data_IF_156820212090
#
_entry.id   IF_156820212090
#
_cell.length_a   1.000
_cell.length_b   1.000
_cell.length_c   1.000
_cell.angle_alpha   90.00
_cell.angle_beta   90.00
_cell.angle_gamma   90.00
#
_symmetry.space_group_name_H-M   'P 1'
#
loop_
_entity.id
_entity.type
_entity.pdbx_description
1 polymer ?
#
# COMPACT_ATOMS: atom_id res chain seq x y z
N UNK A 1 30.93 -8.81 2.66
CA UNK A 1 30.52 -8.23 1.86
C UNK A 1 29.01 -7.08 2.04
N UNK A 2 28.72 -6.34 2.79
CA UNK A 2 27.88 -5.86 3.93
C UNK A 2 27.02 -5.02 2.79
N UNK A 3 26.05 -6.10 2.48
CA UNK A 3 25.14 -5.70 1.60
C UNK A 3 24.73 -4.20 1.90
N UNK A 4 24.95 -2.91 0.88
CA UNK A 4 24.36 -1.59 0.92
C UNK A 4 23.25 -1.94 0.60
N UNK A 5 22.03 -1.68 1.07
CA UNK A 5 21.01 -0.96 0.87
C UNK A 5 20.70 0.33 0.85
N UNK A 6 20.65 1.07 0.15
CA UNK A 6 20.61 2.85 0.38
C UNK A 6 19.15 2.92 -0.20
N UNK A 7 18.18 2.28 1.16
CA UNK A 7 17.09 3.05 1.49
C UNK A 7 16.66 2.87 2.40
N UNK A 8 15.74 4.29 2.90
CA UNK A 8 15.35 4.14 4.50
C UNK A 8 14.11 3.10 4.82
N UNK A 9 13.58 3.19 5.72
CA UNK A 9 12.54 1.91 6.54
C UNK A 9 11.59 1.61 5.47
N UNK A 10 11.10 3.09 5.38
CA UNK A 10 9.60 2.99 4.43
C UNK A 10 9.82 2.04 3.26
N UNK A 11 11.02 2.03 2.39
CA UNK A 11 11.17 1.48 0.78
C UNK A 11 11.16 0.24 0.89
N UNK A 12 11.57 -0.71 1.95
CA UNK A 12 11.32 -1.96 2.43
C UNK A 12 9.55 -2.21 2.26
N UNK A 13 8.77 -1.58 2.71
CA UNK A 13 7.88 -1.78 2.50
C UNK A 13 7.06 -1.95 0.83
N UNK A 14 7.99 -1.32 0.32
CA UNK A 14 7.47 -1.51 -1.80
C UNK A 14 8.85 -2.43 -2.15
N UNK A 15 9.70 -2.88 -1.71
CA UNK A 15 10.24 -3.65 -1.75
C UNK A 15 9.61 -5.11 -3.35
N UNK A 16 10.30 -5.12 -4.14
CA UNK A 16 9.27 -6.16 -5.01
C UNK A 16 9.89 -7.53 -5.24
N UNK A 17 9.17 -8.39 -4.55
CA UNK A 17 9.87 -9.83 -4.53
C UNK A 17 10.00 -10.19 -5.98
N UNK A 18 11.32 -10.41 -6.13
CA UNK A 18 11.65 -10.92 -7.39
C UNK A 18 11.31 -12.14 -7.96
N UNK A 19 10.18 -12.92 -7.65
CA UNK A 19 9.58 -13.82 -7.34
C UNK A 19 8.01 -13.88 -7.25
N UNK A 20 8.14 -12.57 -7.36
CA UNK A 20 6.58 -12.63 -7.70
C UNK A 20 5.75 -12.81 -8.94
N UNK A 21 5.48 -13.52 -9.81
CA UNK A 21 5.16 -14.00 -11.46
C UNK A 21 4.05 -13.23 -11.54
N UNK A 22 4.13 -11.85 -12.42
CA UNK A 22 3.03 -11.34 -12.60
C UNK A 22 1.85 -11.91 -13.73
N UNK A 23 2.16 -12.87 -13.92
CA UNK A 23 0.66 -13.28 -14.80
C UNK A 23 -0.16 -14.35 -13.67
N UNK A 24 -1.42 -14.00 -13.60
CA UNK A 24 -2.48 -14.05 -12.83
C UNK A 24 -3.23 -13.53 -12.57
N UNK A 25 -3.25 -12.27 -11.52
CA UNK A 25 -4.02 -11.95 -10.93
C UNK A 25 -5.36 -10.97 -12.00
N UNK A 26 -6.06 -11.38 -11.49
CA UNK A 26 -7.18 -10.08 -12.58
C UNK A 26 -6.87 -8.99 -11.91
N UNK A 27 -6.99 -7.50 -12.69
CA UNK A 27 -6.60 -6.04 -12.76
C UNK A 27 -8.24 -5.96 -11.81
N UNK A 28 -7.88 -5.06 -10.80
CA UNK A 28 -8.99 -4.76 -9.76
C UNK A 28 -9.60 -3.52 -10.67
N UNK A 29 -10.66 -3.52 -10.53
CA UNK A 29 -11.14 -2.45 -11.62
C UNK A 29 -11.16 -1.03 -10.57
N UNK A 30 -11.71 -1.69 -9.58
CA UNK A 30 -12.01 -0.17 -8.44
C UNK A 30 -11.36 -0.50 -6.92
N UNK A 31 -10.27 -0.29 -6.56
CA UNK A 31 -10.05 -0.21 -5.22
C UNK A 31 -10.97 -0.04 -4.23
N UNK A 32 -11.81 0.62 -4.41
CA UNK A 32 -12.80 1.30 -3.29
C UNK A 32 -13.79 0.19 -2.85
N UNK A 33 -13.99 -0.90 -4.17
CA UNK A 33 -14.74 -1.43 -4.23
C UNK A 33 -14.34 -3.17 -4.26
N UNK A 34 -13.45 -3.26 -4.46
CA UNK A 34 -12.46 -4.34 -3.45
C UNK A 34 -12.10 -4.32 -2.22
N UNK A 35 -12.08 -3.68 -1.58
CA UNK A 35 -11.74 -3.53 0.05
C UNK A 35 -13.32 -4.16 0.74
N UNK A 36 -12.85 -5.56 1.72
CA UNK A 36 -14.07 -5.88 2.48
C UNK A 36 -14.45 -4.61 3.65
N UNK A 37 -15.39 -4.78 4.62
CA UNK A 37 -15.89 -3.73 5.29
C UNK A 37 -14.47 -3.89 6.45
N UNK A 38 -14.02 -5.47 6.78
CA UNK A 38 -13.04 -5.70 7.82
C UNK A 38 -11.88 -4.89 7.23
N UNK A 39 -11.41 -4.95 5.82
CA UNK A 39 -10.16 -4.57 5.66
C UNK A 39 -10.26 -2.63 5.56
N UNK A 40 -11.30 -2.30 5.09
CA UNK A 40 -11.25 -0.90 5.60
C UNK A 40 -11.74 0.21 6.63
N UNK A 41 -11.76 -0.88 7.68
CA UNK A 41 -11.98 -0.60 9.10
C UNK A 41 -10.70 -0.54 9.60
N UNK A 42 -10.01 -1.97 9.36
CA UNK A 42 -8.48 -1.99 9.65
C UNK A 42 -7.68 -1.00 9.13
N UNK A 43 -7.81 -0.98 8.23
CA UNK A 43 -6.70 0.17 7.22
C UNK A 43 -6.70 1.54 8.00
N UNK A 44 -8.52 1.67 8.07
CA UNK A 44 -8.52 3.48 8.76
C UNK A 44 -8.16 3.22 9.82
N UNK A 45 -8.21 2.33 11.11
CA UNK A 45 -7.87 3.04 11.99
C UNK A 45 -6.18 2.60 12.55
N UNK A 46 -5.24 1.72 11.59
CA UNK A 46 -4.07 1.36 11.68
C UNK A 46 -3.16 2.51 10.98
N UNK A 47 -3.66 2.51 10.00
CA UNK A 47 -2.71 3.13 8.73
C UNK A 47 -3.09 4.30 8.41
N UNK A 48 -4.41 4.81 8.84
CA UNK A 48 -4.95 6.16 8.39
C UNK A 48 -5.17 7.26 9.92
N UNK A 49 -4.98 6.23 11.02
CA UNK A 49 -5.31 6.55 12.74
C UNK A 49 -6.87 7.68 13.14
N UNK A 50 -7.63 6.59 12.15
CA UNK A 50 -9.01 6.25 11.98
C UNK A 50 -9.46 7.57 11.07
N UNK A 51 -8.73 8.17 10.31
CA UNK A 51 -9.43 9.11 9.15
C UNK A 51 -9.89 8.08 7.77
N UNK A 52 -11.17 7.95 7.62
CA UNK A 52 -11.87 7.25 6.91
C UNK A 52 -12.04 7.86 5.74
N UNK A 53 -12.19 9.53 5.68
CA UNK A 53 -11.71 10.39 4.66
C UNK A 53 -10.75 10.60 3.79
N UNK A 54 -9.42 10.30 4.67
CA UNK A 54 -8.29 10.09 4.26
C UNK A 54 -8.24 8.85 3.62
N UNK A 55 -8.02 7.59 3.94
CA UNK A 55 -8.42 6.63 3.49
C UNK A 55 -9.10 6.56 2.33
N UNK A 56 -10.87 6.47 1.90
CA UNK A 56 -11.44 6.99 0.72
C UNK A 56 -10.73 8.00 -0.20
N UNK A 57 -9.74 8.94 0.35
CA UNK A 57 -9.35 10.29 -0.94
C UNK A 57 -7.90 9.43 -1.19
N UNK A 58 -7.39 8.19 -0.70
CA UNK A 58 -6.25 7.74 -0.93
C UNK A 58 -6.18 6.57 -2.20
N UNK A 59 -7.51 5.85 -1.54
CA UNK A 59 -8.11 4.65 -2.67
C UNK A 59 -8.66 5.49 -3.91
N UNK A 60 -8.79 6.99 -3.77
CA UNK A 60 -9.79 7.22 -4.92
C UNK A 60 -8.63 7.71 -5.85
N UNK A 61 -6.98 8.23 -5.54
CA UNK A 61 -6.12 8.77 -5.96
C UNK A 61 -5.48 7.88 -6.63
N UNK A 62 -4.97 6.49 -5.77
CA UNK A 62 -4.92 5.19 -6.60
C UNK A 62 -5.43 4.85 -7.59
N UNK A 63 -6.92 5.27 -7.34
CA UNK A 63 -7.85 4.71 -8.79
C UNK A 63 -7.49 5.27 -9.40
N UNK A 64 -7.11 6.88 -9.62
CA UNK A 64 -6.74 7.44 -11.15
C UNK A 64 -5.96 7.49 -11.46
N UNK A 65 -4.61 7.43 -10.18
CA UNK A 65 -2.93 7.15 -11.09
C UNK A 65 -2.26 6.21 -11.52
N UNK A 66 -3.32 5.06 -11.99
CA UNK A 66 -3.33 4.67 -13.36
C UNK A 66 -2.11 3.36 -13.56
N UNK A 67 -1.21 3.53 -12.61
CA UNK A 67 0.11 2.72 -12.22
C UNK A 67 1.05 2.99 -11.07
N UNK A 68 1.34 1.79 -10.37
CA UNK A 68 2.05 1.37 -9.64
C UNK A 68 3.36 2.32 -9.53
N UNK A 69 4.19 2.92 -10.09
CA UNK A 69 5.19 3.70 -10.18
C UNK A 69 4.48 5.29 -9.64
N UNK A 70 2.69 5.35 -9.81
CA UNK A 70 2.80 7.12 -9.56
C UNK A 70 1.66 6.58 -8.03
N UNK A 71 1.42 5.62 -7.85
CA UNK A 71 0.92 5.40 -6.44
C UNK A 71 1.60 5.45 -5.60
N UNK A 72 3.39 5.24 -5.58
CA UNK A 72 4.31 4.26 -4.91
C UNK A 72 4.49 6.08 -3.97
N UNK A 73 4.80 7.45 -4.48
CA UNK A 73 4.97 8.19 -3.62
C UNK A 73 3.63 8.70 -2.73
N UNK A 74 2.86 8.30 -3.07
CA UNK A 74 1.64 9.11 -2.32
C UNK A 74 1.66 7.84 -0.98
N UNK A 75 2.09 6.31 -1.17
CA UNK A 75 1.95 5.75 -0.11
C UNK A 75 3.28 6.01 0.49
N UNK A 76 4.71 5.76 -0.21
CA UNK A 76 5.79 6.28 0.85
C UNK A 76 5.51 7.39 1.73
N UNK A 77 4.66 8.54 1.18
CA UNK A 77 4.47 10.18 1.82
C UNK A 77 3.51 9.83 3.05
N UNK A 78 2.50 9.03 2.86
CA UNK A 78 1.15 8.57 3.91
C UNK A 78 2.45 7.06 4.90
N UNK A 79 3.40 6.29 4.45
CA UNK A 79 4.14 5.45 5.28
C UNK A 79 4.47 6.09 6.27
N UNK A 80 5.51 7.63 5.99
CA UNK A 80 6.06 8.39 6.79
C UNK A 80 5.45 9.10 8.01
N UNK A 81 4.31 9.56 7.34
CA UNK A 81 3.40 10.10 8.25
C UNK A 81 2.82 9.52 8.92
N UNK A 82 2.32 8.24 9.16
CA UNK A 82 2.11 7.63 10.23
C UNK A 82 2.31 6.45 10.35
N UNK A 83 3.96 6.74 10.51
CA UNK A 83 4.65 5.59 10.60
C UNK A 83 3.92 4.52 11.10
N UNK A 84 4.18 3.77 9.29
CA UNK A 84 3.84 2.47 9.11
C UNK A 84 4.49 1.54 9.36
N UNK A 85 5.74 2.21 9.76
CA UNK A 85 7.32 0.94 10.18
C UNK A 85 6.98 0.85 11.40
N UNK A 86 6.11 0.73 12.55
CA UNK A 86 5.83 0.26 13.28
C UNK A 86 5.54 -0.62 13.52
N UNK A 87 5.51 -1.93 14.31
CA UNK A 87 5.78 -3.17 14.58
C UNK A 87 3.94 -3.73 14.37
N UNK A 88 3.24 -3.34 15.35
CA UNK A 88 2.10 -3.20 15.03
C UNK A 88 1.45 -2.87 13.42
N UNK A 89 1.72 -1.80 12.52
CA UNK A 89 1.10 -1.34 11.50
C UNK A 89 2.36 -1.86 10.40
N UNK A 90 3.14 -2.16 10.57
CA UNK A 90 3.76 -2.77 9.92
C UNK A 90 3.30 -3.89 8.52
N UNK A 91 2.55 -4.83 9.82
CA UNK A 91 1.75 -6.27 8.54
C UNK A 91 0.70 -5.63 7.93
N UNK A 92 -0.19 -4.74 8.80
CA UNK A 92 -1.30 -3.78 8.37
C UNK A 92 -1.12 -2.91 6.82
N UNK A 93 0.12 -2.26 6.70
CA UNK A 93 0.96 -1.33 5.72
C UNK A 93 0.91 -2.39 4.57
N UNK A 94 1.72 -3.80 4.80
CA UNK A 94 2.16 -4.83 3.59
C UNK A 94 1.06 -4.92 3.08
N UNK A 95 0.13 -5.41 3.58
CA UNK A 95 -1.73 -6.14 3.02
C UNK A 95 -1.67 -4.71 2.15
N UNK A 96 -1.90 -3.41 2.71
CA UNK A 96 -2.50 -2.59 1.74
C UNK A 96 -1.56 -2.51 0.97
N UNK A 97 -0.61 -2.38 0.70
CA UNK A 97 0.53 -2.44 -0.51
C UNK A 97 0.14 -3.19 -1.60
N UNK A 98 -0.13 -4.15 -1.25
CA UNK A 98 -0.36 -5.45 -1.68
C UNK A 98 -1.30 -5.42 -2.85
N UNK A 99 -2.47 -5.37 -1.67
CA UNK A 99 -4.03 -4.82 -2.42
C UNK A 99 -3.66 -3.78 -3.81
N UNK A 100 -3.10 -2.71 -3.45
CA UNK A 100 -2.83 -1.68 -4.54
C UNK A 100 -1.83 -2.44 -5.32
N UNK A 101 -0.73 -3.45 -5.17
CA UNK A 101 -0.01 -3.81 -6.48
C UNK A 101 -1.11 -4.64 -7.42
N UNK A 102 -2.29 -5.76 -6.56
CA UNK A 102 -3.08 -6.33 -7.12
C UNK A 102 -3.67 -5.74 -8.49
N UNK A 103 -3.96 -4.26 -8.05
CA UNK A 103 -5.00 -3.12 -9.24
C UNK A 103 -3.86 -2.95 -9.91
N UNK A 104 -2.59 -3.23 -10.12
CA UNK A 104 -2.27 -2.49 -11.04
C UNK A 104 -0.97 -3.72 -12.03
N UNK A 105 -1.15 -4.93 -11.61
CA UNK A 105 -1.14 -6.14 -11.81
C UNK A 105 -1.75 -6.72 -13.34
#
# INVERSE_FOLDING_TARGET
MVNTTPSGPVKELFAEDPHANPFGRQPLKDLTKSLTINNRVLFTRDLFGGDNELLNTTLRTLNVSGSMPAAQPVLESLARRFNWMEEDKKETAREFIELVRRRYA
#
